data_IF_544305469603
#
_entry.id   IF_544305469603
#
_cell.length_a   1.000
_cell.length_b   1.000
_cell.length_c   1.000
_cell.angle_alpha   90.00
_cell.angle_beta   90.00
_cell.angle_gamma   90.00
#
_symmetry.space_group_name_H-M   'P 1'
#
loop_
_entity.id
_entity.type
_entity.pdbx_description
1 polymer ?
#
# COMPACT_ATOMS: atom_id res chain seq x y z
N UNK A 1 -6.19 3.15 -6.71
CA UNK A 1 -5.24 3.50 -6.70
C UNK A 1 -3.75 3.58 -6.00
N UNK A 2 -3.78 4.26 -4.39
CA UNK A 2 -2.98 3.55 -3.53
C UNK A 2 -2.33 2.51 -3.51
N UNK A 3 -3.51 1.50 -2.83
CA UNK A 3 -3.28 0.21 -2.62
C UNK A 3 -2.80 -0.58 -3.87
N UNK A 4 -2.80 -0.49 -5.13
CA UNK A 4 -2.30 -0.76 -6.66
C UNK A 4 -1.00 -0.06 -6.48
N UNK A 5 -0.71 0.88 -6.93
CA UNK A 5 0.30 1.43 -7.13
C UNK A 5 1.49 0.64 -5.65
N UNK A 6 0.88 0.44 -4.22
CA UNK A 6 2.44 -0.61 -3.56
C UNK A 6 2.22 -1.78 -3.86
N UNK A 7 1.54 -2.45 -4.65
CA UNK A 7 1.45 -3.74 -4.79
C UNK A 7 2.28 -4.05 -6.07
N UNK A 8 1.93 -2.75 -7.01
CA UNK A 8 3.16 -3.48 -8.30
C UNK A 8 4.43 -3.15 -7.98
N UNK A 9 4.73 -1.80 -7.17
CA UNK A 9 5.73 -1.22 -6.80
C UNK A 9 7.01 -2.78 -6.12
N UNK A 10 5.84 -3.33 -5.47
CA UNK A 10 6.42 -4.58 -4.73
C UNK A 10 6.51 -5.53 -5.91
N UNK A 11 5.72 -5.81 -6.70
CA UNK A 11 6.18 -7.04 -7.20
C UNK A 11 6.68 -6.88 -8.50
N UNK A 12 7.16 -5.81 -8.72
CA UNK A 12 8.35 -5.55 -9.88
C UNK A 12 9.65 -5.95 -9.24
N UNK A 13 9.89 -6.37 -7.90
CA UNK A 13 11.10 -7.20 -7.23
C UNK A 13 10.76 -8.56 -6.96
N UNK A 14 11.77 -9.46 -7.95
CA UNK A 14 11.21 -10.27 -8.46
C UNK A 14 12.19 -11.45 -7.64
N UNK A 15 13.02 -11.29 -6.41
CA UNK A 15 13.25 -12.16 -5.59
C UNK A 15 13.02 -11.41 -4.22
N UNK A 16 13.04 -11.54 -3.12
CA UNK A 16 13.07 -11.12 -1.89
C UNK A 16 14.45 -10.26 -1.66
N UNK A 17 13.53 -8.88 -1.42
CA UNK A 17 14.77 -7.71 -0.99
C UNK A 17 14.47 -7.15 0.41
N UNK A 18 14.85 -6.02 0.35
CA UNK A 18 15.40 -5.06 1.81
C UNK A 18 14.66 -3.86 1.10
N UNK A 19 13.91 -3.55 1.38
CA UNK A 19 13.07 -2.39 0.84
C UNK A 19 12.79 -1.29 1.66
N UNK A 20 13.62 0.12 2.09
CA UNK A 20 12.39 1.20 1.75
C UNK A 20 11.62 1.73 1.53
N UNK A 21 10.07 1.82 2.10
CA UNK A 21 8.71 2.21 1.21
C UNK A 21 8.58 3.28 2.07
N UNK A 22 8.39 4.42 0.99
CA UNK A 22 7.92 5.81 1.17
C UNK A 22 6.44 5.71 0.56
N UNK A 23 5.46 6.21 1.45
CA UNK A 23 4.42 6.29 1.18
C UNK A 23 3.67 8.10 1.81
N UNK A 24 2.86 8.52 1.35
CA UNK A 24 2.04 9.78 1.92
C UNK A 24 0.88 9.17 2.64
N UNK A 25 0.50 8.23 1.95
CA UNK A 25 -0.70 7.61 2.35
C UNK A 25 -1.31 6.96 3.26
N UNK A 26 -1.85 7.71 4.56
CA UNK A 26 -2.08 7.95 5.88
C UNK A 26 -3.22 5.80 5.43
N UNK A 27 -3.63 5.88 4.61
CA UNK A 27 -4.62 4.58 4.50
C UNK A 27 -3.58 3.36 4.33
N UNK A 28 -2.59 3.42 3.70
CA UNK A 28 -1.49 2.20 3.16
C UNK A 28 -0.58 1.94 4.67
N UNK A 29 -0.39 3.28 5.33
CA UNK A 29 0.70 2.91 6.58
C UNK A 29 -0.33 2.18 7.83
N UNK A 30 -1.33 3.16 8.04
CA UNK A 30 -2.28 2.66 8.95
C UNK A 30 -2.80 1.45 8.61
N UNK A 31 -2.94 0.99 7.66
CA UNK A 31 -3.55 -0.17 7.35
C UNK A 31 -2.74 -1.67 7.64
N UNK A 32 -1.57 -0.98 6.85
CA UNK A 32 0.04 -2.61 7.16
C UNK A 32 0.28 -2.52 9.11
N UNK A 33 0.38 -1.22 9.24
CA UNK A 33 1.12 -1.66 10.88
C UNK A 33 -0.11 -2.11 11.73
N UNK A 34 -1.44 -1.46 11.42
CA UNK A 34 -2.66 -1.75 12.74
C UNK A 34 -3.84 -2.82 12.40
N UNK A 35 -4.05 -2.92 11.05
CA UNK A 35 -5.43 -3.32 10.50
C UNK A 35 -5.40 -4.26 9.88
N UNK A 36 -4.35 -5.12 8.98
CA UNK A 36 -4.06 -6.17 8.14
C UNK A 36 -3.79 -7.04 9.23
N UNK A 37 -3.17 -7.48 10.23
CA UNK A 37 -2.99 -8.59 11.35
C UNK A 37 -3.88 -8.84 11.84
N UNK A 38 -5.06 -7.26 12.50
CA UNK A 38 -6.36 -8.19 12.92
C UNK A 38 -7.50 -8.81 12.14
N UNK A 39 -6.83 -8.12 10.63
CA UNK A 39 -8.24 -8.74 9.59
C UNK A 39 -7.73 -9.89 9.36
N UNK A 40 -6.54 -10.33 9.18
CA UNK A 40 -5.86 -11.61 9.26
C UNK A 40 -6.52 -12.54 10.13
N UNK A 41 -6.18 -11.67 11.51
CA UNK A 41 -6.84 -12.68 12.51
C UNK A 41 -8.41 -13.22 12.22
N UNK A 42 -9.00 -12.15 11.86
CA UNK A 42 -10.62 -12.11 12.19
C UNK A 42 -10.93 -12.62 10.39
N UNK A 43 -10.42 -13.10 9.87
CA UNK A 43 -10.86 -13.84 8.18
C UNK A 43 -11.39 -13.11 7.31
N UNK A 44 -9.95 -11.54 7.48
CA UNK A 44 -10.60 -10.69 6.64
C UNK A 44 -12.09 -10.04 6.45
N UNK A 45 -12.81 -10.22 7.77
CA UNK A 45 -14.26 -9.32 8.29
C UNK A 45 -13.49 -7.91 8.91
N UNK A 46 -14.24 -6.88 9.23
CA UNK A 46 -14.67 -5.88 9.89
C UNK A 46 -15.43 -6.32 11.39
N UNK A 47 -15.41 -5.24 12.07
CA UNK A 47 -15.80 -6.03 13.65
C UNK A 47 -17.45 -5.68 13.05
N UNK A 48 -17.97 -5.18 12.29
CA UNK A 48 -19.61 -5.31 11.85
C UNK A 48 -19.96 -6.49 10.95
N UNK A 49 -18.78 -7.37 11.24
CA UNK A 49 -18.51 -9.26 10.19
C UNK A 49 -18.61 -8.92 8.85
N UNK A 50 -18.87 -7.39 8.43
CA UNK A 50 -18.98 -7.32 6.45
C UNK A 50 -17.46 -7.58 6.36
N UNK A 51 -17.12 -7.86 5.01
CA UNK A 51 -15.99 -8.00 4.24
C UNK A 51 -14.84 -6.72 4.48
N UNK A 52 -13.89 -6.55 4.35
CA UNK A 52 -12.95 -5.29 4.88
C UNK A 52 -12.80 -5.06 3.20
N UNK A 53 -13.24 -3.54 2.84
CA UNK A 53 -12.74 -2.90 1.53
C UNK A 53 -12.05 -3.08 1.27
N UNK A 54 -11.72 -3.45 0.03
CA UNK A 54 -10.99 -3.57 -0.97
C UNK A 54 -9.70 -5.18 -0.29
N UNK A 55 -10.68 -5.91 0.06
CA UNK A 55 -9.99 -7.23 0.89
C UNK A 55 -9.04 -7.95 -0.14
N UNK A 56 -9.58 -7.76 -1.55
CA UNK A 56 -8.49 -8.98 -2.06
C UNK A 56 -7.00 -7.85 -2.53
N UNK A 57 -7.23 -6.99 -2.73
CA UNK A 57 -6.39 -5.96 -2.54
C UNK A 57 -5.14 -6.04 -1.47
N UNK A 58 -5.96 -5.98 -0.38
CA UNK A 58 -5.00 -6.45 0.59
C UNK A 58 -4.87 -7.30 1.12
N UNK A 59 -4.87 -9.02 0.61
CA UNK A 59 -4.31 -9.55 1.09
C UNK A 59 -3.01 -10.18 -0.21
N UNK A 60 -3.53 -9.17 -1.63
CA UNK A 60 -2.39 -9.39 -2.45
C UNK A 60 -1.06 -8.33 -1.69
N UNK A 61 -1.61 -7.50 -1.56
CA UNK A 61 -0.02 -6.44 -0.80
C UNK A 61 0.13 -7.57 0.52
N UNK A 62 -0.53 -7.90 1.45
CA UNK A 62 -0.32 -8.62 2.42
C UNK A 62 0.75 -9.73 2.13
N UNK A 63 0.59 -10.81 0.88
CA UNK A 63 1.69 -11.82 0.39
C UNK A 63 2.83 -10.59 -0.12
N UNK A 64 2.95 -9.21 -0.81
CA UNK A 64 3.95 -9.19 -1.10
C UNK A 64 4.88 -8.58 0.05
N UNK A 65 4.43 -8.11 1.22
CA UNK A 65 4.67 -7.69 2.63
C UNK A 65 5.46 -8.79 3.32
N UNK A 66 4.78 -9.91 2.94
CA UNK A 66 5.58 -10.90 3.61
C UNK A 66 6.70 -11.71 3.00
N UNK A 67 6.82 -11.11 1.57
CA UNK A 67 8.03 -12.28 0.56
C UNK A 67 9.31 -10.79 0.97
N UNK A 68 9.28 -9.70 1.19
CA UNK A 68 10.34 -8.49 1.07
C UNK A 68 10.47 -7.95 2.75
N UNK A 69 11.44 -7.60 2.95
CA UNK A 69 12.03 -6.82 4.24
C UNK A 69 11.77 -5.49 4.49
N UNK A 70 10.47 -5.11 4.43
CA UNK A 70 10.23 -3.73 4.15
C UNK A 70 10.22 -2.71 5.59
N UNK A 71 10.79 -1.47 5.22
CA UNK A 71 10.84 -0.88 6.10
C UNK A 71 9.99 0.75 5.88
N UNK A 72 8.30 0.50 6.48
CA UNK A 72 7.64 1.85 6.19
C UNK A 72 7.82 2.67 6.81
N UNK A 73 8.34 4.29 5.36
CA UNK A 73 8.39 5.39 6.08
C UNK A 73 7.06 5.98 5.18
N UNK A 74 6.33 7.10 6.93
CA UNK A 74 5.43 7.74 5.97
C UNK A 74 6.31 9.14 6.06
N UNK A 75 6.16 9.82 4.96
CA UNK A 75 6.15 11.37 4.52
C UNK A 75 4.95 11.95 4.93
N UNK A 76 4.73 13.17 5.01
CA UNK A 76 3.70 14.19 5.06
C UNK A 76 3.98 14.56 3.37
N UNK A 77 2.49 14.42 2.84
CA UNK A 77 2.13 14.80 1.68
C UNK A 77 1.98 16.17 1.86
N UNK A 78 2.89 17.28 1.30
CA UNK A 78 2.74 17.89 0.57
C UNK A 78 3.89 18.96 0.76
N UNK A 79 4.86 19.49 -0.70
CA UNK A 79 5.24 20.35 -0.92
C UNK A 79 6.78 20.10 -0.26
N UNK A 80 7.87 19.39 -1.50
CA UNK A 80 9.23 18.61 -1.64
C UNK A 80 9.68 17.66 -1.69
N UNK A 81 9.18 16.69 -1.63
CA UNK A 81 9.42 15.57 -2.31
C UNK A 81 9.37 15.34 -3.72
N UNK A 82 10.11 15.46 -4.72
CA UNK A 82 10.55 14.88 -5.47
C UNK A 82 9.34 14.13 -6.52
N UNK A 83 10.17 12.64 -5.48
CA UNK A 83 9.03 11.54 -6.53
C UNK A 83 7.53 11.28 -6.14
N UNK A 84 7.46 11.78 -4.61
CA UNK A 84 5.82 11.91 -4.35
C UNK A 84 5.20 12.98 -5.56
N UNK A 85 5.43 13.45 -5.62
CA UNK A 85 5.01 14.58 -6.63
C UNK A 85 5.06 14.47 -8.12
N UNK A 86 6.07 13.17 -8.45
CA UNK A 86 6.08 12.66 -9.83
C UNK A 86 4.92 11.36 -9.71
N UNK A 87 5.18 10.70 -8.78
CA UNK A 87 3.76 9.78 -8.72
C UNK A 87 2.66 10.44 -8.72
N UNK A 88 2.40 11.28 -7.54
CA UNK A 88 0.55 11.89 -8.27
C UNK A 88 0.54 12.47 -9.17
N UNK A 89 1.49 13.38 -9.93
CA UNK A 89 1.30 13.51 -10.88
C UNK A 89 0.88 12.41 -12.49
N UNK A 90 1.87 11.04 -12.32
CA UNK A 90 1.67 10.11 -13.00
C UNK A 90 0.10 9.63 -12.53
N UNK A 91 -0.01 9.70 -11.82
CA UNK A 91 -1.48 8.87 -11.09
C UNK A 91 -2.76 9.79 -12.03
N UNK A 92 -2.88 11.30 -11.60
CA UNK A 92 -3.75 11.81 -12.10
C UNK A 92 -3.77 11.90 -13.40
N UNK A 93 -2.47 12.35 -14.03
CA UNK A 93 -2.47 12.18 -15.92
C UNK A 93 -2.84 10.42 -16.25
N UNK A 94 -3.26 9.37 -15.88
CA UNK A 94 -3.54 8.31 -15.54
C UNK A 94 -4.94 8.22 -15.81
N UNK A 95 -6.01 9.40 -14.42
CA UNK A 95 -7.14 9.28 -14.75
C UNK A 95 -8.19 10.41 -15.50
N UNK A 96 -6.87 11.02 -16.30
CA UNK A 96 -7.66 12.00 -17.04
C UNK A 96 -7.32 11.51 -18.40
N UNK A 97 -6.87 10.32 -18.88
CA UNK A 97 -6.44 9.55 -20.43
C UNK A 97 -7.47 8.84 -20.46
N UNK A 98 -8.55 8.39 -19.47
CA UNK A 98 -9.00 7.32 -19.11
C UNK A 98 -11.02 7.91 -19.40
#
# INVERSE_FOLDING_TARGET
MELTAAIEALKYFSESSTLNFFTDSKYVKEGIESWVHNWKKNGWKTTAKKPVKNKELWKELDAQITKHTINWQWIKGHAGNVHNETADYLARKFIEDR
#
